data_IF_782277944708
#
_entry.id   IF_782277944708
#
_cell.length_a   1.000
_cell.length_b   1.000
_cell.length_c   1.000
_cell.angle_alpha   90.00
_cell.angle_beta   90.00
_cell.angle_gamma   90.00
#
_symmetry.space_group_name_H-M   'P 1'
#
loop_
_entity.id
_entity.type
_entity.pdbx_description
1 polymer ?
#
# COMPACT_ATOMS: atom_id res chain seq x y z
N UNK A 1 -21.58 -2.01 -10.90
CA UNK A 1 -20.67 -2.05 -9.27
C UNK A 1 -19.36 -1.94 -10.05
N UNK A 2 -18.82 -0.91 -10.07
CA UNK A 2 -17.31 -1.57 -10.90
C UNK A 2 -16.38 -1.98 -9.93
N UNK A 3 -16.69 -3.03 -10.60
CA UNK A 3 -15.11 -3.73 -9.59
C UNK A 3 -14.27 -3.02 -9.52
N UNK A 4 -13.59 -2.62 -8.23
CA UNK A 4 -12.77 -1.59 -7.72
C UNK A 4 -11.29 -2.21 -7.75
N UNK A 5 -10.65 -2.95 -8.56
CA UNK A 5 -9.55 -3.64 -8.65
C UNK A 5 -8.46 -2.38 -9.22
N UNK A 6 -6.96 -2.80 -8.77
CA UNK A 6 -6.06 -2.18 -8.74
C UNK A 6 -5.29 -2.46 -10.60
N UNK A 7 -5.71 -3.23 -11.09
CA UNK A 7 -5.49 -3.69 -11.91
C UNK A 7 -4.89 -2.83 -13.40
N UNK A 8 -6.27 -1.75 -13.73
CA UNK A 8 -5.83 -1.36 -14.66
C UNK A 8 -4.51 -0.66 -14.48
N UNK A 9 -4.08 0.23 -13.15
CA UNK A 9 -2.47 0.60 -12.87
C UNK A 9 -1.80 0.14 -12.88
N UNK A 10 -2.09 -1.48 -12.80
CA UNK A 10 -0.36 -2.00 -13.36
C UNK A 10 0.15 -1.86 -14.52
N UNK A 11 -0.07 -1.53 -15.33
CA UNK A 11 0.09 -1.23 -16.88
C UNK A 11 0.78 -0.09 -16.69
N UNK A 12 0.94 1.14 -15.37
CA UNK A 12 1.73 2.13 -15.81
C UNK A 12 2.68 2.05 -15.16
N UNK A 13 3.77 1.53 -16.20
CA UNK A 13 5.15 1.03 -15.90
C UNK A 13 6.27 2.28 -15.30
N UNK A 14 5.56 3.75 -15.70
CA UNK A 14 6.64 5.28 -15.58
C UNK A 14 5.45 5.61 -14.68
N UNK A 15 4.61 4.88 -13.57
CA UNK A 15 3.72 6.00 -12.24
C UNK A 15 5.09 5.69 -11.12
N UNK A 16 5.82 7.22 -11.08
CA UNK A 16 6.46 7.49 -10.04
C UNK A 16 5.94 7.42 -8.55
N UNK A 17 4.92 7.93 -8.29
CA UNK A 17 4.61 8.24 -7.42
C UNK A 17 2.69 7.29 -7.03
N UNK A 18 2.04 6.92 -6.25
CA UNK A 18 1.12 6.07 -6.20
C UNK A 18 0.04 6.16 -4.93
N UNK A 19 -0.36 7.08 -4.04
CA UNK A 19 -1.57 7.26 -3.07
C UNK A 19 -2.80 6.59 -3.35
N UNK A 20 -2.97 5.79 -2.61
CA UNK A 20 -4.37 4.84 -2.82
C UNK A 20 -4.76 5.29 -1.13
N UNK A 21 -6.01 4.88 -1.11
CA UNK A 21 -6.44 4.99 0.35
C UNK A 21 -6.53 3.20 0.65
N UNK A 22 -6.65 3.36 2.06
CA UNK A 22 -7.24 1.63 2.51
C UNK A 22 -8.46 1.47 2.70
N UNK A 23 -8.62 1.77 1.08
CA UNK A 23 -10.11 0.49 0.41
C UNK A 23 -9.79 -0.64 -0.34
N UNK A 24 -8.43 -0.89 -0.84
CA UNK A 24 -8.55 -2.04 -1.49
C UNK A 24 -7.80 -3.60 -0.05
N UNK A 25 -7.74 -4.58 -0.72
CA UNK A 25 -6.98 -5.60 -0.41
C UNK A 25 -5.30 -5.43 -0.39
N UNK A 26 -5.09 -6.03 0.95
CA UNK A 26 -3.40 -6.19 1.45
C UNK A 26 -2.83 -6.85 -0.69
N UNK A 27 -3.57 -7.75 -1.10
CA UNK A 27 -3.39 -8.87 -1.85
C UNK A 27 -2.89 -7.82 -3.36
N UNK A 28 -3.74 -6.86 -3.50
CA UNK A 28 -3.72 -6.17 -4.71
C UNK A 28 -2.67 -5.62 -4.82
N UNK A 29 -2.33 -4.14 -3.60
CA UNK A 29 -0.64 -4.05 -3.12
C UNK A 29 0.50 -4.59 -3.45
N UNK A 30 0.03 -5.78 -2.79
CA UNK A 30 1.00 -7.14 -2.92
C UNK A 30 1.58 -7.03 -4.26
N UNK A 31 0.33 -7.38 -5.10
CA UNK A 31 0.94 -7.44 -6.34
C UNK A 31 1.17 -6.40 -7.37
N UNK A 32 0.76 -5.07 -7.14
CA UNK A 32 1.43 -3.82 -7.62
C UNK A 32 2.42 -3.77 -7.19
N UNK A 33 3.03 -3.98 -5.90
CA UNK A 33 4.32 -3.55 -5.78
C UNK A 33 5.54 -4.59 -6.62
N UNK A 34 4.94 -5.97 -6.95
CA UNK A 34 5.76 -6.89 -7.60
C UNK A 34 5.58 -6.24 -9.71
N UNK A 35 4.52 -5.36 -9.71
CA UNK A 35 3.95 -5.09 -11.55
C UNK A 35 5.09 -3.71 -11.27
N UNK A 36 4.73 -2.75 -10.26
CA UNK A 36 5.43 -1.33 -10.50
C UNK A 36 6.93 -1.02 -9.61
N UNK A 37 7.86 -1.86 -9.37
CA UNK A 37 8.81 -1.82 -8.96
C UNK A 37 9.34 -0.17 -8.76
N UNK A 38 9.21 0.42 -9.56
CA UNK A 38 9.77 1.90 -9.45
C UNK A 38 8.56 3.08 -8.74
N UNK A 39 7.21 2.18 -8.25
CA UNK A 39 6.53 3.36 -7.88
C UNK A 39 6.65 3.28 -6.46
N UNK A 40 6.56 4.32 -6.22
CA UNK A 40 6.55 5.34 -4.54
C UNK A 40 5.17 4.56 -4.25
N UNK A 41 5.04 3.62 -3.22
CA UNK A 41 3.65 3.74 -2.64
C UNK A 41 4.38 3.47 -0.89
N UNK A 42 3.40 3.85 -0.23
CA UNK A 42 3.51 3.61 1.07
C UNK A 42 2.84 2.09 1.43
N UNK A 43 1.65 1.62 0.70
CA UNK A 43 1.00 0.27 1.17
C UNK A 43 2.04 -0.81 0.01
N UNK A 44 3.57 -0.11 -0.09
CA UNK A 44 4.18 -1.52 -1.00
C UNK A 44 5.10 -1.66 -0.05
N UNK A 45 5.37 -0.88 0.83
CA UNK A 45 6.24 -1.08 1.98
C UNK A 45 5.76 -1.95 2.96
N UNK A 46 6.63 -3.42 3.53
CA UNK A 46 6.44 -4.13 4.53
C UNK A 46 5.66 -3.42 5.39
N UNK A 47 6.25 -2.11 6.10
CA UNK A 47 6.77 -1.35 7.37
C UNK A 47 6.40 -0.11 7.07
N UNK A 48 5.40 0.83 7.46
CA UNK A 48 5.11 2.07 7.73
C UNK A 48 5.77 2.63 9.16
N UNK A 49 6.27 3.26 8.64
CA UNK A 49 6.91 4.23 9.87
C UNK A 49 5.74 5.20 10.17
N UNK A 50 5.47 5.37 11.42
CA UNK A 50 4.33 6.12 12.36
C UNK A 50 5.43 7.58 12.99
N UNK A 51 4.75 8.62 12.40
CA UNK A 51 6.07 9.64 12.73
C UNK A 51 5.70 10.02 13.84
N UNK A 52 4.41 9.60 14.61
CA UNK A 52 4.23 9.73 16.43
C UNK A 52 5.20 8.46 17.00
N UNK A 53 5.76 9.47 17.73
CA UNK A 53 6.56 9.08 19.00
C UNK A 53 5.69 8.56 19.66
N UNK A 54 5.38 6.70 20.09
CA UNK A 54 4.45 6.49 20.61
C UNK A 54 5.40 6.23 22.01
N UNK A 55 5.01 6.99 22.62
CA UNK A 55 5.93 7.41 24.32
C UNK A 55 5.86 6.15 25.05
N UNK A 56 6.82 5.32 24.65
CA UNK A 56 7.64 4.21 25.29
C UNK A 56 6.00 3.07 25.37
N UNK A 57 5.08 2.74 24.62
CA UNK A 57 4.31 1.87 24.65
C UNK A 57 4.27 0.99 23.75
N UNK A 58 4.18 -0.13 23.78
CA UNK A 58 3.96 -0.99 22.93
C UNK A 58 2.37 -1.38 22.35
N UNK A 59 2.69 -1.60 20.94
CA UNK A 59 1.19 -1.47 20.38
C UNK A 59 0.88 -2.99 19.65
N UNK A 60 -0.13 -3.96 19.91
CA UNK A 60 -0.18 -4.94 19.40
C UNK A 60 -1.10 -4.44 18.20
N UNK A 61 -0.86 -4.77 16.87
CA UNK A 61 -1.97 -4.56 15.89
C UNK A 61 -2.79 -5.80 15.65
N UNK A 62 -4.47 -5.72 15.69
CA UNK A 62 -4.68 -7.07 15.55
C UNK A 62 -5.10 -7.38 13.79
N UNK A 63 -5.41 -8.00 13.42
CA UNK A 63 -5.85 -8.45 11.91
C UNK A 63 -7.50 -8.11 12.34
N UNK A 64 -8.27 -7.30 11.45
CA UNK A 64 -9.42 -7.38 10.73
C UNK A 64 -10.31 -8.36 10.46
#
# INVERSE_FOLDING_TARGET
MKDEYLEPISHLKNLLELKLSNQFLTEEFARLSVMLPKTNCEYFQPFVKMDDPIDGKDIMVLPQ
#
